data_IF_088453253661
#
_entry.id   IF_088453253661
#
_cell.length_a   1.000
_cell.length_b   1.000
_cell.length_c   1.000
_cell.angle_alpha   90.00
_cell.angle_beta   90.00
_cell.angle_gamma   90.00
#
_symmetry.space_group_name_H-M   'P 1'
#
loop_
_entity.id
_entity.type
_entity.pdbx_description
1 polymer ?
#
# COMPACT_ATOMS: atom_id res chain seq x y z
N UNK A 1 -10.08 -20.00 -0.90
CA UNK A 1 -9.27 -18.77 -1.16
C UNK A 1 -8.23 -18.41 -2.22
N UNK A 2 -9.02 -18.72 -3.24
CA UNK A 2 -8.84 -17.98 -4.94
C UNK A 2 -9.20 -16.70 -5.29
N UNK A 3 -10.24 -16.92 -4.76
CA UNK A 3 -10.68 -15.40 -4.73
C UNK A 3 -10.62 -14.57 -4.17
N UNK A 4 -9.76 -14.87 -2.74
CA UNK A 4 -9.30 -13.85 -2.41
C UNK A 4 -8.02 -13.10 -2.52
N UNK A 5 -7.32 -13.12 -3.68
CA UNK A 5 -6.16 -12.76 -3.91
C UNK A 5 -6.83 -12.12 -5.26
N UNK A 6 -7.45 -13.03 -6.24
CA UNK A 6 -8.05 -12.03 -7.60
C UNK A 6 -8.57 -11.03 -7.35
N UNK A 7 -8.86 -10.54 -6.00
CA UNK A 7 -9.86 -9.33 -6.14
C UNK A 7 -8.58 -8.71 -5.26
N UNK A 8 -7.15 -9.30 -4.58
CA UNK A 8 -6.36 -8.06 -4.51
C UNK A 8 -4.83 -7.71 -4.88
N UNK A 9 -5.20 -8.98 -6.56
CA UNK A 9 -3.91 -8.70 -6.99
C UNK A 9 -3.66 -7.27 -7.43
N UNK A 10 -2.56 -6.14 -7.49
CA UNK A 10 -2.02 -5.05 -7.50
C UNK A 10 -2.63 -5.25 -9.11
N UNK A 11 -3.69 -3.81 -9.54
CA UNK A 11 -3.78 -3.92 -10.78
C UNK A 11 -3.37 -2.69 -11.77
N UNK A 12 -2.50 -1.93 -10.65
CA UNK A 12 -1.77 -0.97 -11.50
C UNK A 12 -0.63 -0.70 -12.03
N UNK A 13 0.07 -1.62 -11.26
CA UNK A 13 1.47 -2.12 -11.63
C UNK A 13 1.62 -3.31 -12.85
N UNK A 14 2.42 -2.83 -14.12
CA UNK A 14 2.41 -3.89 -15.41
C UNK A 14 2.98 -5.66 -15.03
N UNK A 15 1.92 -6.25 -14.92
CA UNK A 15 2.97 -7.28 -15.20
C UNK A 15 3.16 -7.74 -13.91
N UNK A 16 2.46 -6.96 -12.90
CA UNK A 16 2.57 -7.27 -11.51
C UNK A 16 1.50 -8.76 -10.72
N UNK A 17 1.57 -9.75 -11.68
CA UNK A 17 0.46 -10.79 -11.43
C UNK A 17 0.38 -11.64 -12.71
N UNK A 18 0.79 -12.81 -12.47
CA UNK A 18 0.57 -14.17 -14.06
C UNK A 18 -0.14 -15.04 -13.68
N UNK A 19 -0.26 -16.05 -14.73
CA UNK A 19 -0.52 -17.46 -14.79
C UNK A 19 -0.30 -17.90 -13.69
N UNK A 20 1.34 -18.08 -13.32
CA UNK A 20 1.88 -18.61 -12.67
C UNK A 20 1.64 -18.50 -11.31
N UNK A 21 1.65 -17.54 -11.00
CA UNK A 21 1.22 -16.52 -9.38
C UNK A 21 0.02 -17.29 -9.30
N UNK A 22 -1.15 -16.96 -10.19
CA UNK A 22 -3.00 -17.80 -10.15
C UNK A 22 -2.47 -19.42 -9.47
N UNK A 23 -2.15 -19.84 -10.51
CA UNK A 23 -1.34 -21.29 -10.45
C UNK A 23 -0.95 -21.86 -8.90
N UNK A 24 0.11 -21.17 -8.48
CA UNK A 24 0.83 -21.05 -7.32
C UNK A 24 0.21 -21.05 -6.13
N UNK A 25 -1.28 -19.89 -6.24
CA UNK A 25 -2.51 -19.70 -5.15
C UNK A 25 -3.59 -20.46 -5.41
N UNK A 26 -3.76 -21.29 -6.41
CA UNK A 26 -4.83 -22.01 -6.36
C UNK A 26 -4.11 -23.74 -5.97
N UNK A 27 -2.96 -23.68 -5.91
CA UNK A 27 -2.45 -25.23 -5.75
C UNK A 27 -1.83 -25.56 -3.93
N UNK A 28 -1.58 -24.17 -3.49
CA UNK A 28 -1.14 -23.71 -1.88
C UNK A 28 -2.27 -24.58 -0.99
N UNK A 29 -0.87 -25.09 -0.31
CA UNK A 29 -1.85 -26.37 0.62
C UNK A 29 -2.01 -25.78 2.17
N UNK A 30 -1.14 -24.54 2.78
CA UNK A 30 -1.07 -24.19 3.78
C UNK A 30 -0.93 -22.76 3.11
N UNK A 31 -1.50 -22.08 5.35
CA UNK A 31 -1.04 -20.75 5.09
C UNK A 31 -0.84 -20.17 6.17
N UNK A 32 -0.17 -19.56 6.27
CA UNK A 32 0.77 -18.49 7.68
C UNK A 32 -0.20 -17.17 7.54
N UNK A 33 -0.48 -16.80 8.75
CA UNK A 33 -0.77 -15.27 9.34
C UNK A 33 0.40 -15.06 9.92
N UNK A 34 0.64 -13.98 9.84
CA UNK A 34 1.92 -12.93 10.69
C UNK A 34 1.33 -11.50 10.94
N UNK A 35 1.18 -11.42 12.17
CA UNK A 35 0.40 -10.22 12.64
C UNK A 35 1.49 -9.14 12.94
N UNK A 36 1.28 -7.86 12.69
CA UNK A 36 2.39 -7.30 13.02
C UNK A 36 2.40 -6.31 13.98
N UNK A 37 3.54 -5.98 14.71
CA UNK A 37 3.07 -5.26 15.47
C UNK A 37 2.43 -4.24 15.83
N UNK A 38 1.66 -3.52 17.54
CA UNK A 38 1.19 -2.22 17.33
C UNK A 38 2.39 -1.18 16.41
N UNK A 39 2.07 -0.08 15.86
CA UNK A 39 2.37 0.45 14.79
C UNK A 39 2.53 2.48 15.88
N UNK A 40 3.76 3.14 16.24
CA UNK A 40 3.62 4.28 16.37
C UNK A 40 3.74 5.08 15.04
N UNK A 41 3.05 6.26 14.70
CA UNK A 41 3.45 6.92 13.15
C UNK A 41 5.06 7.07 12.54
N UNK A 42 6.10 7.44 13.94
CA UNK A 42 7.34 7.34 13.31
C UNK A 42 8.47 6.22 13.77
N UNK A 43 7.63 5.29 13.15
CA UNK A 43 8.04 3.45 13.40
C UNK A 43 7.33 3.05 12.41
N UNK A 44 6.05 3.38 11.79
CA UNK A 44 5.52 2.80 10.71
C UNK A 44 6.60 2.32 9.26
N UNK A 45 7.59 3.09 9.02
CA UNK A 45 8.51 3.16 7.82
C UNK A 45 9.19 1.87 7.95
N UNK A 46 9.29 1.93 9.11
CA UNK A 46 10.86 0.90 9.54
C UNK A 46 10.28 -0.63 9.97
N UNK A 47 8.96 -0.41 10.64
CA UNK A 47 8.14 -1.88 10.50
C UNK A 47 7.74 -2.29 9.20
N UNK A 48 7.22 -1.76 8.06
CA UNK A 48 7.19 -1.66 6.48
C UNK A 48 8.39 -2.50 5.95
N UNK A 49 9.60 -1.86 6.20
CA UNK A 49 10.77 -2.25 5.51
C UNK A 49 11.32 -4.03 6.04
N UNK A 50 11.10 -3.81 7.72
CA UNK A 50 10.77 -5.09 8.01
C UNK A 50 10.03 -5.86 7.63
N UNK A 51 9.06 -5.67 7.50
CA UNK A 51 7.87 -6.75 7.04
C UNK A 51 8.89 -7.05 5.52
N UNK A 52 8.67 -6.33 4.59
CA UNK A 52 9.90 -6.47 3.50
C UNK A 52 10.55 -7.81 3.69
N UNK A 53 11.22 -7.35 4.95
CA UNK A 53 12.78 -8.20 5.08
C UNK A 53 11.71 -9.92 4.98
N UNK A 54 10.54 -10.30 6.35
CA UNK A 54 10.22 -11.29 6.37
C UNK A 54 9.61 -11.63 5.21
N UNK A 55 9.29 -10.93 4.18
CA UNK A 55 8.43 -11.45 3.06
C UNK A 55 9.75 -12.14 1.85
N UNK A 56 10.76 -11.54 1.68
CA UNK A 56 11.75 -12.24 1.37
C UNK A 56 12.13 -13.32 2.00
N UNK A 57 12.76 -13.58 3.41
CA UNK A 57 12.51 -14.61 4.50
C UNK A 57 11.56 -15.53 4.22
N UNK A 58 10.32 -15.95 4.03
CA UNK A 58 9.29 -16.18 3.74
C UNK A 58 9.26 -17.11 2.20
N UNK A 59 9.74 -16.27 1.21
CA UNK A 59 9.97 -16.32 -0.34
C UNK A 59 11.25 -17.70 -0.50
N UNK A 60 12.31 -17.37 0.24
CA UNK A 60 13.67 -18.13 0.41
C UNK A 60 13.17 -19.28 1.22
N UNK A 61 12.04 -19.16 1.91
CA UNK A 61 11.64 -20.63 2.72
C UNK A 61 11.19 -21.54 1.58
N UNK A 62 10.21 -21.15 0.50
CA UNK A 62 9.41 -21.57 -0.30
C UNK A 62 7.97 -21.11 0.12
N UNK A 63 7.86 -20.11 0.86
CA UNK A 63 6.27 -19.10 0.06
C UNK A 63 6.44 -18.82 -1.21
N UNK A 64 5.09 -19.53 -1.90
CA UNK A 64 5.16 -19.86 -3.27
C UNK A 64 3.79 -18.50 -3.36
N UNK A 65 3.30 -17.52 -2.64
CA UNK A 65 2.20 -16.46 -2.87
C UNK A 65 2.39 -15.51 -0.98
N UNK A 66 2.41 -14.16 -1.28
CA UNK A 66 2.31 -13.37 -0.53
C UNK A 66 1.11 -11.99 -0.34
N UNK A 67 0.32 -11.99 0.64
CA UNK A 67 -0.63 -10.79 0.50
C UNK A 67 -0.60 -9.95 2.26
N UNK A 68 -0.36 -8.55 1.90
CA UNK A 68 -0.79 -7.42 2.48
C UNK A 68 -2.08 -7.52 2.89
N UNK A 69 -2.46 -8.42 4.13
CA UNK A 69 -3.94 -8.32 4.76
C UNK A 69 -4.06 -6.73 5.07
N UNK A 70 -3.68 -5.56 5.50
CA UNK A 70 -4.75 -4.79 5.81
C UNK A 70 -4.96 -3.69 4.61
N UNK A 71 -4.39 -3.55 3.83
CA UNK A 71 -4.68 -3.19 2.66
C UNK A 71 -5.94 -4.11 1.44
N UNK A 72 -5.36 -5.48 1.86
CA UNK A 72 -5.69 -6.72 1.20
C UNK A 72 -4.81 -6.73 -0.30
N UNK A 73 -3.60 -6.20 -0.64
CA UNK A 73 -2.84 -6.32 -1.93
C UNK A 73 -2.15 -7.63 -2.37
N UNK A 74 -2.05 -8.08 -2.86
CA UNK A 74 -1.00 -8.97 -3.56
C UNK A 74 -0.16 -8.63 -4.58
N UNK A 75 1.03 -9.18 -4.42
CA UNK A 75 1.78 -8.94 -5.50
C UNK A 75 2.48 -10.67 -6.47
N UNK A 76 2.71 -10.66 -7.54
CA UNK A 76 3.08 -11.77 -7.91
C UNK A 76 4.56 -11.87 -7.22
N UNK A 77 4.83 -13.08 -7.52
CA UNK A 77 6.49 -13.05 -6.62
C UNK A 77 8.13 -12.31 -7.38
N UNK A 78 7.59 -12.15 -8.66
CA UNK A 78 9.00 -11.64 -9.23
C UNK A 78 8.46 -10.09 -9.09
N UNK A 79 7.46 -9.54 -8.62
CA UNK A 79 6.87 -7.75 -8.09
C UNK A 79 7.13 -7.93 -6.38
N UNK A 80 7.27 -9.15 -5.83
CA UNK A 80 7.64 -8.50 -4.79
C UNK A 80 9.35 -9.07 -4.65
N UNK A 81 9.97 -9.43 -5.33
CA UNK A 81 11.59 -9.81 -4.93
C UNK A 81 12.31 -8.24 -6.07
N UNK A 82 10.86 -7.39 -6.63
CA UNK A 82 11.66 -5.95 -7.06
C UNK A 82 11.59 -5.08 -5.63
N UNK A 83 10.11 -5.11 -5.20
CA UNK A 83 10.24 -4.44 -4.18
C UNK A 83 10.89 -4.58 -2.84
N UNK A 84 11.57 -5.56 -2.68
CA UNK A 84 12.55 -6.29 -1.33
C UNK A 84 13.64 -5.40 -1.70
N UNK A 85 14.25 -5.55 -3.44
CA UNK A 85 15.55 -5.21 -3.72
C UNK A 85 15.49 -3.84 -3.99
N UNK A 86 14.58 -2.82 -3.89
CA UNK A 86 14.59 -1.56 -3.80
C UNK A 86 14.16 -1.02 -2.44
N UNK A 87 14.09 -2.05 -1.91
CA UNK A 87 13.92 -1.70 -0.17
C UNK A 87 15.02 -1.84 0.67
N UNK A 88 15.95 -2.77 0.29
CA UNK A 88 17.07 -3.05 0.93
C UNK A 88 17.94 -2.13 0.30
N UNK A 89 17.84 -1.53 -1.11
CA UNK A 89 19.01 -0.22 -1.70
C UNK A 89 18.32 1.43 -0.77
N UNK A 90 17.34 1.37 -0.75
CA UNK A 90 16.68 3.00 0.10
C UNK A 90 17.29 2.62 1.39
N UNK A 91 17.04 1.38 2.26
CA UNK A 91 17.91 1.31 3.40
C UNK A 91 19.03 1.09 3.25
N UNK A 92 20.36 1.30 2.74
CA UNK A 92 21.55 1.08 2.80
C UNK A 92 21.77 2.43 1.83
N UNK A 93 21.34 3.03 1.13
CA UNK A 93 21.13 4.53 1.65
C UNK A 93 20.86 5.48 2.17
N UNK A 94 20.27 4.78 2.91
CA UNK A 94 19.41 5.52 4.16
C UNK A 94 18.46 6.76 3.66
N UNK A 95 17.75 6.56 2.78
CA UNK A 95 16.63 7.14 1.21
C UNK A 95 15.58 6.80 2.31
N UNK A 96 15.55 7.65 3.27
CA UNK A 96 13.42 7.77 3.91
C UNK A 96 12.48 7.62 2.96
N UNK A 97 12.42 8.68 1.98
CA UNK A 97 11.29 8.72 1.09
C UNK A 97 11.00 7.82 0.15
N UNK A 98 11.96 7.44 -0.56
CA UNK A 98 12.23 6.04 -1.19
C UNK A 98 11.89 4.93 -0.34
N UNK A 99 12.07 4.62 1.25
CA UNK A 99 11.93 3.53 2.08
C UNK A 99 10.06 4.17 2.70
N UNK A 100 9.77 5.08 2.39
CA UNK A 100 8.30 5.44 2.60
C UNK A 100 7.47 4.74 1.50
N UNK A 101 8.16 5.63 0.14
CA UNK A 101 7.29 4.72 -1.17
C UNK A 101 7.11 3.34 -1.25
N UNK A 102 8.29 2.86 -0.90
CA UNK A 102 8.56 1.73 -1.38
C UNK A 102 7.99 0.48 -0.53
N UNK A 103 7.58 0.77 0.73
CA UNK A 103 6.63 0.19 1.33
C UNK A 103 5.00 0.37 1.22
N UNK A 104 4.79 1.80 1.01
CA UNK A 104 3.22 2.15 0.16
C UNK A 104 3.17 1.33 -1.04
N UNK A 105 4.14 1.07 -1.58
CA UNK A 105 3.69 0.32 -3.15
C UNK A 105 3.76 -1.31 -2.52
N UNK A 106 4.21 -1.90 -1.59
CA UNK A 106 4.25 -2.66 -1.48
C UNK A 106 3.02 -3.29 -0.72
N UNK A 107 2.67 -2.60 0.69
CA UNK A 107 1.19 -2.46 1.26
C UNK A 107 0.19 -1.95 1.06
N UNK A 108 -0.02 -0.60 0.47
CA UNK A 108 -1.07 -0.29 0.04
C UNK A 108 -1.96 -0.69 -1.33
N UNK A 109 -3.25 -0.99 -1.14
CA UNK A 109 -4.13 -1.02 -2.11
C UNK A 109 -4.49 0.22 -2.46
N UNK A 110 -4.75 0.29 -3.84
CA UNK A 110 -5.14 1.57 -4.77
C UNK A 110 -5.40 1.09 -6.23
N UNK A 111 -6.28 1.35 -6.87
CA UNK A 111 -7.60 1.91 -6.04
C UNK A 111 -8.32 1.48 -5.71
N UNK A 112 -9.08 1.74 -4.77
CA UNK A 112 -10.71 0.69 -4.30
C UNK A 112 -11.50 2.23 -4.82
N UNK A 113 -12.91 1.23 -4.92
CA UNK A 113 -14.08 2.36 -5.63
C UNK A 113 -14.82 2.99 -4.20
N UNK A 114 -15.21 4.52 -4.00
CA UNK A 114 -15.77 4.69 -2.81
C UNK A 114 -16.83 6.16 -3.22
N UNK A 115 -18.31 5.90 -3.75
CA UNK A 115 -19.10 6.43 -4.10
C UNK A 115 -18.72 8.01 -4.71
N UNK A 116 -18.24 8.24 -5.72
CA UNK A 116 -17.69 9.43 -6.72
C UNK A 116 -16.56 9.41 -6.22
N UNK A 117 -15.34 8.57 -5.65
CA UNK A 117 -13.56 8.62 -5.54
C UNK A 117 -13.51 7.07 -5.74
N UNK A 118 -12.09 7.48 -6.38
CA UNK A 118 -11.01 6.39 -5.87
C UNK A 118 -10.19 6.50 -4.73
N UNK A 119 -10.03 5.44 -4.17
CA UNK A 119 -9.28 5.57 -2.50
C UNK A 119 -8.39 5.20 -2.30
N UNK A 120 -6.88 5.46 -1.88
CA UNK A 120 -5.83 4.26 -1.26
C UNK A 120 -6.82 3.82 0.10
N UNK A 121 -6.22 2.91 0.21
CA UNK A 121 -6.03 2.15 1.62
C UNK A 121 -4.80 1.63 1.93
N UNK A 122 -4.29 1.72 3.82
CA UNK A 122 -3.02 1.20 4.05
C UNK A 122 -1.76 2.14 4.10
N UNK A 123 -2.00 3.42 3.69
CA UNK A 123 -1.32 4.49 3.52
C UNK A 123 -0.42 4.67 5.14
N UNK A 124 -1.30 4.61 6.04
CA UNK A 124 -1.48 4.08 7.33
C UNK A 124 0.37 3.74 7.79
N UNK A 125 0.22 2.26 7.12
CA UNK A 125 1.61 1.45 7.09
C UNK A 125 2.88 2.45 7.35
N UNK A 126 3.10 3.16 6.36
CA UNK A 126 3.87 3.85 6.23
C UNK A 126 4.28 5.37 6.62
N UNK A 127 2.92 5.58 7.57
CA UNK A 127 2.55 7.01 8.63
C UNK A 127 1.76 7.94 7.54
N UNK A 128 1.33 7.52 6.41
CA UNK A 128 0.60 8.96 6.03
C UNK A 128 -1.00 8.75 6.15
N UNK A 129 -1.87 9.93 5.72
CA UNK A 129 -3.27 9.57 5.58
C UNK A 129 -3.64 8.69 4.16
N UNK A 130 -4.74 8.50 4.42
CA UNK A 130 -4.89 7.99 2.50
C UNK A 130 -5.67 8.87 1.82
N UNK A 131 -5.17 8.97 0.86
CA UNK A 131 -5.80 9.86 -0.64
C UNK A 131 -6.71 9.17 -1.29
N UNK A 132 -7.73 10.40 -1.36
CA UNK A 132 -9.03 10.09 -2.12
C UNK A 132 -9.21 11.26 -3.51
N UNK A 133 -9.24 10.10 -4.82
CA UNK A 133 -9.70 11.57 -5.67
C UNK A 133 -10.58 10.99 -6.27
N UNK A 134 -11.40 12.11 -6.74
CA UNK A 134 -12.94 11.99 -7.62
C UNK A 134 -12.52 11.53 -8.65
N UNK A 135 -13.66 10.12 -9.03
CA UNK A 135 -13.69 10.10 -10.73
C UNK A 135 -13.64 10.37 -11.25
N UNK A 136 -13.80 11.50 -11.42
CA UNK A 136 -14.30 12.09 -12.60
C UNK A 136 -12.89 12.89 -12.71
N UNK A 137 -11.68 13.10 -12.08
CA UNK A 137 -9.80 13.30 -12.50
C UNK A 137 -9.75 12.40 -13.79
N UNK A 138 -9.41 11.19 -14.04
CA UNK A 138 -9.53 10.62 -15.33
C UNK A 138 -9.34 9.22 -14.90
N UNK A 139 -8.48 7.96 -15.68
CA UNK A 139 -9.15 6.92 -15.84
C UNK A 139 -8.15 6.42 -14.42
N UNK A 140 -8.39 5.23 -13.80
CA UNK A 140 -7.97 4.61 -12.82
C UNK A 140 -6.13 4.67 -12.45
N UNK A 141 -5.78 4.43 -13.75
CA UNK A 141 -4.20 4.51 -13.61
C UNK A 141 -3.62 6.30 -13.04
N UNK A 142 -4.96 7.08 -13.81
CA UNK A 142 -4.19 8.86 -13.50
C UNK A 142 -4.54 8.92 -12.73
N UNK A 143 -5.96 8.37 -11.79
CA UNK A 143 -6.11 8.74 -10.35
C UNK A 143 -4.90 7.96 -9.48
N UNK A 144 -4.27 6.97 -9.50
CA UNK A 144 -3.57 5.78 -8.58
C UNK A 144 -2.54 6.99 -8.79
N UNK A 145 -1.90 7.70 -10.07
CA UNK A 145 -0.77 8.23 -9.79
C UNK A 145 -0.80 10.14 -9.58
N UNK A 146 -2.20 10.40 -9.29
CA UNK A 146 -2.65 11.89 -8.52
C UNK A 146 -2.27 11.28 -6.78
N UNK A 147 -2.54 10.32 -6.18
CA UNK A 147 -2.72 9.59 -5.27
C UNK A 147 -1.53 9.48 -4.75
N UNK A 148 -0.30 9.20 -5.90
CA UNK A 148 1.08 8.35 -5.73
C UNK A 148 1.96 9.71 -5.36
N UNK A 149 1.55 10.70 -5.99
CA UNK A 149 2.06 11.67 -6.10
C UNK A 149 1.84 12.95 -4.92
N UNK A 150 0.32 13.08 -4.12
CA UNK A 150 0.24 13.16 -2.82
C UNK A 150 0.79 12.78 -1.59
N UNK A 151 0.69 11.38 -1.81
CA UNK A 151 1.42 10.51 -0.93
C UNK A 151 3.12 11.05 -0.71
N UNK A 152 3.62 11.09 -1.72
CA UNK A 152 5.09 11.47 -2.04
C UNK A 152 5.13 13.10 -1.17
N UNK A 153 4.55 14.49 -2.05
CA UNK A 153 4.71 15.33 -1.64
C UNK A 153 4.59 15.43 -0.24
N UNK A 154 3.39 14.59 0.96
CA UNK A 154 3.47 15.02 1.95
C UNK A 154 4.29 14.69 2.86
N UNK A 155 5.22 13.24 2.10
CA UNK A 155 6.67 12.48 2.55
C UNK A 155 7.86 14.45 2.78
N UNK A 156 7.58 14.65 1.61
CA UNK A 156 8.78 15.68 1.05
C UNK A 156 8.60 17.10 2.01
N UNK A 157 7.52 17.21 1.71
CA UNK A 157 7.20 18.61 2.56
C UNK A 157 6.29 18.74 3.28
N UNK A 158 5.49 17.79 3.63
CA UNK A 158 4.50 17.40 5.12
C UNK A 158 3.31 17.60 4.62
N UNK A 159 2.32 17.31 5.35
CA UNK A 159 1.14 17.63 5.51
C UNK A 159 0.38 19.42 5.02
N UNK A 160 -0.02 19.86 5.69
CA UNK A 160 -0.38 21.35 5.72
C UNK A 160 -0.06 22.01 4.15
N UNK A 161 1.48 22.30 3.18
CA UNK A 161 1.90 22.76 2.58
C UNK A 161 1.11 21.84 1.19
N UNK A 162 0.58 20.60 1.96
CA UNK A 162 0.27 19.66 -0.11
C UNK A 162 -1.32 19.97 0.43
N UNK A 163 -1.62 20.28 1.30
CA UNK A 163 -3.03 20.54 1.48
C UNK A 163 -3.38 21.52 0.80
N UNK A 164 -2.30 22.81 1.06
CA UNK A 164 -2.95 24.01 0.29
C UNK A 164 -2.46 23.99 -1.02
N UNK A 165 -0.87 22.77 -1.48
CA UNK A 165 -1.15 23.55 -2.78
C UNK A 165 -1.95 22.73 -3.72
N UNK A 166 -2.38 21.33 -3.25
CA UNK A 166 -3.42 20.76 -3.84
C UNK A 166 -4.68 21.29 -3.65
N UNK A 167 -5.23 21.92 -3.24
CA UNK A 167 -6.92 22.50 -2.56
C UNK A 167 -7.28 21.13 -1.73
N UNK A 168 -6.57 20.74 -1.41
CA UNK A 168 -6.73 19.52 -0.39
C UNK A 168 -7.92 19.67 0.87
N UNK A 169 -8.93 18.75 1.07
CA UNK A 169 -8.98 18.92 2.73
C UNK A 169 -8.39 17.57 3.74
N UNK A 170 -8.18 17.65 4.64
CA UNK A 170 -8.11 16.65 5.61
C UNK A 170 -8.92 16.24 7.00
N UNK A 171 -9.90 15.21 6.80
CA UNK A 171 -10.65 14.46 7.52
C UNK A 171 -10.26 13.48 8.12
N UNK A 172 -10.80 13.29 9.67
CA UNK A 172 -10.88 12.05 10.01
C UNK A 172 -12.19 11.07 10.43
N UNK A 173 -12.99 11.27 9.51
CA UNK A 173 -14.50 10.73 9.06
C UNK A 173 -13.71 9.66 8.32
N UNK A 174 -13.76 8.67 8.80
CA UNK A 174 -13.56 6.95 8.23
C UNK A 174 -14.77 6.44 8.14
N UNK A 175 -15.10 5.78 7.04
CA UNK A 175 -16.00 4.50 7.19
C UNK A 175 -15.86 2.84 7.42
N UNK A 176 -14.23 3.28 7.99
CA UNK A 176 -13.97 2.09 8.99
C UNK A 176 -14.00 2.60 10.56
N UNK A 177 -14.09 0.98 11.05
CA UNK A 177 -14.36 1.37 12.55
C UNK A 177 -12.96 1.37 13.24
N UNK A 178 -12.81 2.00 14.12
CA UNK A 178 -11.20 2.16 14.82
C UNK A 178 -9.96 0.48 14.76
N UNK A 179 -11.09 -0.28 14.74
CA UNK A 179 -10.44 -1.54 15.15
C UNK A 179 -10.06 -2.17 14.08
N UNK A 180 -10.43 -1.98 13.33
CA UNK A 180 -10.80 -2.41 11.60
C UNK A 180 -8.99 -2.37 10.93
N UNK A 181 -8.18 -2.91 10.43
CA UNK A 181 -7.00 -3.32 10.05
C UNK A 181 -7.13 -2.06 8.83
N UNK A 182 -7.81 -1.87 8.24
CA UNK A 182 -8.06 -0.71 6.97
C UNK A 182 -8.33 0.66 7.73
N UNK A 183 -8.30 1.09 8.82
CA UNK A 183 -8.47 2.13 8.82
C UNK A 183 -7.25 3.09 9.76
N UNK A 184 -7.39 3.96 9.14
CA UNK A 184 -6.37 4.94 9.04
C UNK A 184 -6.38 6.42 10.42
N UNK A 185 -5.54 6.30 11.38
CA UNK A 185 -5.39 6.98 11.94
C UNK A 185 -4.84 8.33 12.20
N UNK A 186 -4.33 8.42 10.95
CA UNK A 186 -4.08 9.73 10.19
C UNK A 186 -4.77 10.38 9.13
N UNK A 187 -5.85 10.23 9.40
CA UNK A 187 -7.06 10.52 8.34
C UNK A 187 -7.10 10.41 7.12
N UNK A 188 -7.87 11.32 6.14
CA UNK A 188 -7.91 11.02 5.09
C UNK A 188 -7.54 12.30 4.29
N UNK A 189 -6.81 12.38 3.05
CA UNK A 189 -7.01 13.85 2.16
C UNK A 189 -7.77 13.48 1.11
N UNK A 190 -8.34 14.44 0.96
CA UNK A 190 -9.60 14.51 -0.01
C UNK A 190 -9.36 15.62 -1.12
N UNK A 191 -9.45 14.89 -2.46
CA UNK A 191 -8.88 16.36 -3.91
C UNK A 191 -10.26 16.69 -4.01
N UNK A 192 -10.86 18.17 -4.46
CA UNK A 192 -11.62 18.08 -5.20
C UNK A 192 -13.24 18.58 -4.30
N UNK A 193 -12.75 19.06 -3.32
CA UNK A 193 -14.10 19.92 -2.19
C UNK A 193 -13.99 21.05 -2.47
#
# INVERSE_FOLDING_TARGET
MSRSFDVCWDRVEPDAWDQADEKAVADHQSVLYVLGPSMAQAKSVTVSMLALRLVERLIGAGAVAVKGESAGIAHGLDRWRELIRQGAEAQKSADRLAEQRIGRLAFAKRPLSARGYLESVGFHLVGLPDVYVPDTEGSERQIVAIMDAVADEIAERGLEPTLKARQASHSFNSTYEVDEYKFNPYGIVRLGG
#
